data_IF_154204825763
#
_entry.id   IF_154204825763
#
_cell.length_a   1.000
_cell.length_b   1.000
_cell.length_c   1.000
_cell.angle_alpha   90.00
_cell.angle_beta   90.00
_cell.angle_gamma   90.00
#
_symmetry.space_group_name_H-M   'P 1'
#
loop_
_entity.id
_entity.type
_entity.pdbx_description
1 polymer ?
2 water ?
#
# COMPACT_ATOMS: atom_id res chain seq x y z
N UNK A 6 -17.74 -22.87 30.49
CA UNK A 6 -17.10 -23.84 29.47
C UNK A 6 -16.78 -23.10 28.16
N UNK A 7 -16.40 -21.82 28.28
CA UNK A 7 -16.29 -20.91 27.13
C UNK A 7 -15.09 -19.93 27.18
N UNK A 8 -14.38 -19.92 28.31
CA UNK A 8 -13.18 -19.09 28.51
C UNK A 8 -12.15 -19.40 27.43
N UNK A 9 -11.72 -20.66 27.44
CA UNK A 9 -10.82 -21.22 26.44
C UNK A 9 -11.39 -20.95 25.06
N UNK A 10 -12.63 -21.35 24.86
CA UNK A 10 -13.22 -21.45 23.52
C UNK A 10 -13.17 -20.17 22.69
N UNK A 11 -13.57 -19.03 23.24
CA UNK A 11 -13.54 -17.83 22.45
C UNK A 11 -12.16 -17.58 21.90
N UNK A 12 -11.21 -17.44 22.81
CA UNK A 12 -9.84 -17.15 22.42
C UNK A 12 -9.31 -18.16 21.41
N UNK A 13 -9.59 -19.43 21.68
CA UNK A 13 -9.17 -20.55 20.85
C UNK A 13 -9.68 -20.42 19.42
N UNK A 14 -10.90 -19.89 19.28
CA UNK A 14 -11.46 -19.71 17.96
C UNK A 14 -10.98 -18.40 17.31
N UNK A 15 -10.56 -17.43 18.11
CA UNK A 15 -9.97 -16.22 17.55
C UNK A 15 -8.56 -16.54 17.08
N UNK A 16 -7.85 -17.38 17.84
CA UNK A 16 -6.52 -17.81 17.45
C UNK A 16 -6.57 -18.65 16.16
N UNK A 17 -7.52 -19.57 16.13
CA UNK A 17 -7.80 -20.34 14.92
C UNK A 17 -7.94 -19.40 13.72
N UNK A 18 -8.88 -18.46 13.82
CA UNK A 18 -9.18 -17.56 12.72
C UNK A 18 -7.97 -16.73 12.32
N UNK A 19 -7.17 -16.28 13.30
CA UNK A 19 -5.93 -15.54 13.03
C UNK A 19 -4.94 -16.37 12.23
N UNK A 20 -4.74 -17.63 12.66
CA UNK A 20 -3.89 -18.56 11.92
C UNK A 20 -4.43 -18.83 10.50
N UNK A 21 -5.74 -19.11 10.38
CA UNK A 21 -6.29 -19.49 9.07
C UNK A 21 -6.40 -18.35 8.08
N UNK A 22 -6.99 -17.24 8.55
CA UNK A 22 -6.97 -15.97 7.82
C UNK A 22 -5.52 -15.56 7.38
N UNK A 23 -4.58 -15.53 8.34
CA UNK A 23 -3.18 -15.19 8.04
C UNK A 23 -2.58 -16.00 6.89
N UNK A 24 -2.94 -17.29 6.83
CA UNK A 24 -2.49 -18.21 5.79
C UNK A 24 -3.13 -18.04 4.42
N UNK A 25 -4.45 -18.18 4.34
CA UNK A 25 -5.16 -18.15 3.04
C UNK A 25 -6.00 -16.90 2.76
N UNK A 26 -6.03 -15.94 3.66
CA UNK A 26 -6.87 -14.77 3.51
C UNK A 26 -8.22 -14.87 4.19
N UNK A 27 -8.85 -13.72 4.38
CA UNK A 27 -10.10 -13.62 5.07
C UNK A 27 -11.24 -14.28 4.32
N UNK A 28 -11.35 -14.02 3.01
CA UNK A 28 -12.54 -14.36 2.20
C UNK A 28 -12.72 -15.86 1.95
N UNK A 29 -11.63 -16.50 1.58
CA UNK A 29 -11.56 -17.93 1.25
C UNK A 29 -11.64 -18.77 2.51
N UNK A 30 -11.26 -18.21 3.65
CA UNK A 30 -11.44 -18.91 4.92
C UNK A 30 -12.93 -18.87 5.29
N UNK A 31 -13.49 -20.06 5.51
CA UNK A 31 -14.88 -20.24 5.89
C UNK A 31 -14.97 -20.67 7.33
N UNK A 32 -16.16 -20.54 7.90
CA UNK A 32 -16.40 -20.79 9.30
C UNK A 32 -16.06 -22.17 9.81
N UNK A 33 -16.53 -23.21 9.12
CA UNK A 33 -16.24 -24.53 9.66
C UNK A 33 -14.83 -24.99 9.34
N UNK A 34 -14.10 -24.17 8.59
CA UNK A 34 -12.66 -24.32 8.46
C UNK A 34 -11.97 -23.78 9.72
N UNK A 35 -12.43 -22.63 10.17
CA UNK A 35 -12.01 -22.11 11.46
C UNK A 35 -12.46 -23.02 12.63
N UNK A 36 -13.71 -23.50 12.58
CA UNK A 36 -14.24 -24.48 13.54
C UNK A 36 -13.39 -25.72 13.64
N UNK A 37 -12.85 -26.16 12.50
CA UNK A 37 -11.96 -27.32 12.46
C UNK A 37 -10.61 -27.06 13.13
N UNK A 38 -9.95 -25.97 12.78
CA UNK A 38 -8.67 -25.62 13.36
C UNK A 38 -8.77 -25.34 14.86
N UNK A 39 -9.92 -24.83 15.29
CA UNK A 39 -10.19 -24.56 16.70
C UNK A 39 -10.74 -25.79 17.43
N UNK A 40 -11.07 -26.83 16.66
CA UNK A 40 -11.53 -28.09 17.21
C UNK A 40 -12.84 -27.96 17.99
N UNK A 41 -13.74 -27.14 17.47
CA UNK A 41 -15.07 -26.94 18.03
C UNK A 41 -16.09 -27.07 16.91
N UNK A 42 -17.33 -27.35 17.28
CA UNK A 42 -18.45 -27.44 16.32
C UNK A 42 -18.60 -26.08 15.60
N UNK A 43 -19.19 -26.13 14.40
CA UNK A 43 -19.47 -24.90 13.64
C UNK A 43 -20.48 -24.00 14.38
N UNK A 44 -21.44 -24.59 15.07
CA UNK A 44 -22.37 -23.76 15.81
C UNK A 44 -21.66 -23.16 16.99
N UNK A 45 -20.67 -23.87 17.52
CA UNK A 45 -19.92 -23.37 18.66
C UNK A 45 -19.19 -22.07 18.30
N UNK A 46 -18.67 -22.03 17.07
CA UNK A 46 -18.09 -20.82 16.48
C UNK A 46 -19.19 -19.80 16.17
N UNK A 47 -20.33 -20.30 15.67
CA UNK A 47 -21.37 -19.45 15.11
C UNK A 47 -22.15 -18.69 16.16
N UNK A 48 -22.05 -19.10 17.41
CA UNK A 48 -22.68 -18.37 18.51
C UNK A 48 -21.70 -17.49 19.30
N UNK A 49 -20.41 -17.59 18.96
CA UNK A 49 -19.39 -16.68 19.50
C UNK A 49 -19.22 -15.51 18.55
N UNK A 50 -19.02 -15.84 17.27
CA UNK A 50 -19.04 -14.83 16.22
C UNK A 50 -20.21 -15.10 15.27
N UNK A 51 -21.38 -14.48 15.56
CA UNK A 51 -22.66 -14.64 14.86
C UNK A 51 -22.56 -14.55 13.35
N UNK A 52 -21.42 -13.97 12.88
CA UNK A 52 -21.14 -13.75 11.46
C UNK A 52 -19.63 -13.68 11.21
N UNK A 53 -19.23 -13.91 9.95
CA UNK A 53 -17.84 -13.71 9.54
C UNK A 53 -17.43 -12.25 9.72
N UNK A 54 -18.41 -11.36 9.60
CA UNK A 54 -18.17 -9.93 9.79
C UNK A 54 -17.80 -9.55 11.21
N UNK A 55 -18.31 -10.30 12.19
CA UNK A 55 -17.87 -10.10 13.57
C UNK A 55 -16.43 -10.60 13.78
N UNK A 56 -15.98 -11.55 12.95
CA UNK A 56 -14.58 -11.95 12.95
C UNK A 56 -13.69 -10.82 12.47
N UNK A 57 -14.06 -10.20 11.34
CA UNK A 57 -13.27 -9.09 10.77
C UNK A 57 -13.13 -7.93 11.74
N UNK A 58 -14.23 -7.60 12.44
CA UNK A 58 -14.22 -6.61 13.49
C UNK A 58 -13.18 -6.97 14.55
N UNK A 59 -13.14 -8.24 14.95
CA UNK A 59 -12.26 -8.69 16.03
C UNK A 59 -10.85 -8.67 15.54
N UNK A 60 -10.68 -8.93 14.25
CA UNK A 60 -9.41 -8.90 13.59
C UNK A 60 -8.80 -7.49 13.70
N UNK A 61 -9.65 -6.48 13.63
CA UNK A 61 -9.21 -5.10 13.78
C UNK A 61 -8.80 -4.78 15.20
N UNK A 62 -9.66 -5.14 16.15
CA UNK A 62 -9.36 -4.96 17.56
C UNK A 62 -7.93 -5.44 17.87
N UNK A 63 -7.62 -6.65 17.43
CA UNK A 63 -6.30 -7.25 17.56
C UNK A 63 -5.22 -6.40 16.93
N UNK A 64 -5.41 -6.04 15.67
CA UNK A 64 -4.46 -5.20 14.97
C UNK A 64 -4.19 -3.92 15.74
N UNK A 65 -5.25 -3.38 16.33
CA UNK A 65 -5.14 -2.14 17.09
C UNK A 65 -4.36 -2.32 18.39
N UNK A 66 -4.53 -3.48 19.03
CA UNK A 66 -3.90 -3.78 20.33
C UNK A 66 -2.35 -3.74 20.34
N UNK A 67 -1.74 -3.85 19.16
CA UNK A 67 -0.28 -3.73 19.02
C UNK A 67 0.13 -2.27 19.02
N UNK A 68 -0.80 -1.39 18.67
CA UNK A 68 -0.62 0.04 18.87
C UNK A 68 -1.14 0.45 20.24
N UNK A 73 4.01 5.93 26.05
CA UNK A 73 4.30 7.33 25.74
C UNK A 73 3.35 7.86 24.65
N UNK A 74 3.85 8.01 23.42
CA UNK A 74 3.17 8.69 22.29
C UNK A 74 2.70 10.18 22.47
N UNK A 75 2.63 10.68 23.70
CA UNK A 75 2.24 12.08 23.92
C UNK A 75 3.42 13.05 23.64
N UNK A 76 3.08 14.27 23.20
CA UNK A 76 4.09 15.24 22.73
C UNK A 76 4.79 15.91 23.90
N UNK A 77 6.12 15.97 23.83
CA UNK A 77 6.95 16.55 24.88
C UNK A 77 7.59 17.88 24.46
N UNK A 78 7.04 19.01 24.96
CA UNK A 78 7.52 20.31 24.48
C UNK A 78 8.96 20.59 24.87
N UNK A 79 9.44 19.94 25.92
CA UNK A 79 10.71 20.27 26.55
C UNK A 79 11.92 19.54 25.98
N UNK A 80 11.71 18.67 24.99
CA UNK A 80 12.82 17.93 24.35
C UNK A 80 12.80 18.15 22.84
N UNK A 81 13.85 17.71 22.15
CA UNK A 81 13.92 17.90 20.70
C UNK A 81 12.75 17.21 20.00
N UNK A 82 12.40 17.72 18.82
CA UNK A 82 11.42 17.04 18.01
C UNK A 82 11.96 15.67 17.62
N UNK A 83 13.25 15.62 17.25
CA UNK A 83 13.92 14.42 16.76
C UNK A 83 13.93 13.24 17.73
N UNK A 84 14.39 13.46 18.97
CA UNK A 84 14.22 12.50 20.07
C UNK A 84 12.87 11.79 20.07
N UNK A 85 11.79 12.57 20.19
CA UNK A 85 10.48 11.99 20.47
C UNK A 85 9.94 11.31 19.22
N UNK A 86 10.32 11.87 18.07
CA UNK A 86 9.88 11.45 16.76
C UNK A 86 10.70 10.26 16.25
N UNK A 87 11.94 10.14 16.71
CA UNK A 87 12.67 8.92 16.44
C UNK A 87 11.97 7.78 17.17
N UNK A 88 11.57 8.03 18.40
CA UNK A 88 10.86 7.06 19.25
C UNK A 88 9.53 6.57 18.61
N UNK A 89 8.76 7.49 18.03
CA UNK A 89 7.50 7.14 17.36
C UNK A 89 7.75 6.26 16.13
N UNK A 90 8.66 6.72 15.26
CA UNK A 90 9.02 5.98 14.08
C UNK A 90 9.46 4.57 14.40
N UNK A 91 10.31 4.43 15.41
CA UNK A 91 10.87 3.13 15.79
C UNK A 91 9.87 2.18 16.45
N UNK A 92 8.95 2.74 17.24
CA UNK A 92 7.81 1.98 17.73
C UNK A 92 6.96 1.47 16.58
N UNK A 93 6.66 2.35 15.64
CA UNK A 93 5.93 2.00 14.41
C UNK A 93 6.69 0.96 13.54
N UNK A 94 8.01 1.10 13.40
CA UNK A 94 8.86 0.12 12.67
C UNK A 94 9.00 -1.23 13.37
N UNK A 95 8.85 -1.22 14.69
CA UNK A 95 8.96 -2.46 15.47
C UNK A 95 7.76 -3.38 15.17
N UNK A 96 6.57 -2.79 14.97
CA UNK A 96 5.38 -3.56 14.52
C UNK A 96 5.46 -4.00 13.07
N UNK A 97 5.94 -3.09 12.24
CA UNK A 97 6.21 -3.35 10.83
C UNK A 97 7.16 -4.53 10.62
N UNK A 98 8.07 -4.75 11.56
CA UNK A 98 9.05 -5.81 11.40
C UNK A 98 8.67 -7.00 12.29
N UNK A 99 7.40 -7.04 12.64
CA UNK A 99 6.84 -8.12 13.42
C UNK A 99 5.86 -8.90 12.50
N UNK A 100 6.29 -10.11 12.14
CA UNK A 100 5.57 -11.01 11.22
C UNK A 100 4.13 -11.35 11.62
N UNK A 101 3.84 -11.46 12.92
CA UNK A 101 2.47 -11.60 13.39
C UNK A 101 1.66 -10.38 13.02
N UNK A 102 2.27 -9.22 13.20
CA UNK A 102 1.62 -7.97 12.92
C UNK A 102 1.33 -7.84 11.42
N UNK A 103 2.34 -8.12 10.58
CA UNK A 103 2.15 -8.07 9.13
C UNK A 103 1.09 -9.06 8.65
N UNK A 104 1.03 -10.24 9.28
CA UNK A 104 0.04 -11.24 8.89
C UNK A 104 -1.34 -10.70 9.13
N UNK A 105 -1.55 -10.23 10.36
CA UNK A 105 -2.79 -9.61 10.77
C UNK A 105 -3.07 -8.41 9.87
N UNK A 106 -2.04 -7.62 9.59
CA UNK A 106 -2.23 -6.47 8.71
C UNK A 106 -2.65 -6.92 7.28
N UNK A 107 -2.09 -8.04 6.82
CA UNK A 107 -2.40 -8.60 5.49
C UNK A 107 -3.84 -9.08 5.36
N UNK A 108 -4.34 -9.84 6.37
CA UNK A 108 -5.73 -10.31 6.30
C UNK A 108 -6.67 -9.10 6.14
N UNK A 109 -6.43 -8.08 6.96
CA UNK A 109 -7.22 -6.85 6.97
C UNK A 109 -7.20 -6.08 5.63
N UNK A 110 -5.98 -5.86 5.08
CA UNK A 110 -5.85 -5.24 3.76
C UNK A 110 -6.56 -6.09 2.71
N UNK A 111 -6.40 -7.41 2.77
CA UNK A 111 -7.01 -8.29 1.77
C UNK A 111 -8.53 -8.32 1.85
N UNK A 112 -9.04 -8.17 3.07
CA UNK A 112 -10.47 -8.27 3.28
C UNK A 112 -11.24 -7.04 2.77
N UNK A 113 -10.54 -5.91 2.62
CA UNK A 113 -11.20 -4.69 2.17
C UNK A 113 -11.06 -4.49 0.66
N UNK A 114 -9.97 -4.99 0.06
CA UNK A 114 -9.93 -4.98 -1.40
C UNK A 114 -10.93 -6.00 -1.97
N UNK A 115 -10.93 -7.21 -1.37
CA UNK A 115 -11.83 -8.29 -1.80
C UNK A 115 -13.30 -7.92 -1.52
N UNK A 116 -13.54 -6.97 -0.63
CA UNK A 116 -14.92 -6.52 -0.32
C UNK A 116 -15.18 -5.01 -0.37
N UNK A 117 -15.55 -4.50 -1.55
CA UNK A 117 -16.02 -3.13 -1.68
C UNK A 117 -16.97 -2.70 -0.52
N UNK A 118 -17.82 -3.63 -0.09
CA UNK A 118 -18.80 -3.36 0.96
C UNK A 118 -18.23 -3.13 2.36
N UNK A 119 -17.16 -3.82 2.75
CA UNK A 119 -16.60 -3.61 4.09
C UNK A 119 -15.47 -2.57 4.19
N UNK A 120 -14.77 -2.37 3.08
CA UNK A 120 -13.86 -1.23 2.93
C UNK A 120 -14.68 0.01 3.21
N UNK A 121 -15.80 0.11 2.50
CA UNK A 121 -16.80 1.19 2.58
C UNK A 121 -17.26 1.56 4.00
N UNK A 122 -17.28 0.57 4.89
CA UNK A 122 -17.60 0.83 6.29
C UNK A 122 -16.37 1.16 7.13
N UNK A 123 -15.25 0.50 6.84
CA UNK A 123 -14.12 0.48 7.78
C UNK A 123 -12.98 1.51 7.64
N UNK A 124 -13.29 2.69 7.13
CA UNK A 124 -12.41 3.87 7.37
C UNK A 124 -13.02 4.88 8.36
N UNK A 131 -3.36 5.58 12.72
CA UNK A 131 -2.82 6.82 12.11
C UNK A 131 -2.76 8.02 13.06
N UNK A 132 -3.87 8.24 13.78
CA UNK A 132 -4.15 9.45 14.57
C UNK A 132 -3.08 9.80 15.61
N UNK A 133 -2.40 8.80 16.18
CA UNK A 133 -1.22 8.98 17.05
C UNK A 133 -0.27 10.08 16.52
N UNK A 134 0.11 9.98 15.25
CA UNK A 134 1.07 10.91 14.63
C UNK A 134 0.45 12.26 14.36
N UNK A 135 -0.84 12.29 14.06
CA UNK A 135 -1.46 13.52 13.64
C UNK A 135 -1.67 14.44 14.86
N UNK A 136 -1.94 13.83 16.02
CA UNK A 136 -2.09 14.55 17.27
C UNK A 136 -0.73 15.05 17.80
N UNK A 137 0.31 14.22 17.63
CA UNK A 137 1.65 14.64 17.95
C UNK A 137 2.07 15.85 17.07
N UNK A 138 1.63 15.85 15.81
CA UNK A 138 1.87 16.94 14.88
C UNK A 138 1.10 18.18 15.30
N UNK A 139 -0.16 18.05 15.64
CA UNK A 139 -0.93 19.27 15.95
C UNK A 139 -0.46 19.92 17.26
N UNK A 140 0.07 19.09 18.17
CA UNK A 140 0.63 19.56 19.42
C UNK A 140 1.94 20.29 19.16
N UNK A 141 2.76 19.74 18.27
CA UNK A 141 4.02 20.38 17.88
C UNK A 141 3.73 21.74 17.22
N UNK A 142 2.65 21.82 16.45
CA UNK A 142 2.28 23.05 15.77
C UNK A 142 1.80 24.13 16.76
N UNK A 143 0.97 23.71 17.71
CA UNK A 143 0.60 24.58 18.81
C UNK A 143 1.87 25.11 19.53
N UNK A 144 2.82 24.20 19.79
CA UNK A 144 4.06 24.56 20.49
C UNK A 144 5.02 25.41 19.66
N UNK A 145 4.61 25.73 18.43
CA UNK A 145 5.34 26.61 17.51
C UNK A 145 6.48 25.97 16.74
N UNK A 146 6.60 24.65 16.79
CA UNK A 146 7.79 23.96 16.25
C UNK A 146 7.68 23.32 14.87
N UNK A 147 6.46 23.24 14.34
CA UNK A 147 6.19 22.71 13.01
C UNK A 147 5.33 23.70 12.21
N UNK A 148 5.64 23.86 10.92
CA UNK A 148 4.89 24.76 10.03
C UNK A 148 3.41 24.36 9.98
N UNK A 149 2.49 25.34 9.75
CA UNK A 149 1.06 25.03 9.64
C UNK A 149 0.78 24.11 8.49
N UNK A 150 0.13 22.99 8.78
CA UNK A 150 -0.20 22.00 7.75
C UNK A 150 -1.35 21.18 8.34
N UNK A 151 -2.18 20.57 7.50
CA UNK A 151 -3.18 19.66 8.04
C UNK A 151 -2.43 18.48 8.67
N UNK A 152 -2.56 18.30 10.01
CA UNK A 152 -1.85 17.22 10.71
C UNK A 152 -2.11 15.87 10.05
N UNK A 153 -3.38 15.60 9.69
CA UNK A 153 -3.76 14.39 8.96
C UNK A 153 -2.96 14.10 7.69
N UNK A 154 -2.63 15.17 6.97
CA UNK A 154 -2.00 15.10 5.69
C UNK A 154 -0.52 14.87 5.89
N UNK A 155 0.03 15.50 6.91
CA UNK A 155 1.45 15.40 7.17
C UNK A 155 1.74 14.08 7.86
N UNK A 156 0.78 13.54 8.60
CA UNK A 156 0.89 12.21 9.23
C UNK A 156 0.90 11.12 8.16
N UNK A 157 -0.03 11.26 7.19
CA UNK A 157 -0.06 10.37 6.03
C UNK A 157 1.30 10.32 5.35
N UNK A 158 1.96 11.47 5.20
CA UNK A 158 3.26 11.51 4.50
C UNK A 158 4.33 10.89 5.34
N UNK A 159 4.30 11.14 6.64
CA UNK A 159 5.26 10.53 7.51
C UNK A 159 5.18 8.99 7.39
N UNK A 160 3.97 8.44 7.54
CA UNK A 160 3.78 6.97 7.42
C UNK A 160 4.23 6.42 6.07
N UNK A 161 3.91 7.13 5.00
CA UNK A 161 4.24 6.70 3.64
C UNK A 161 5.73 6.44 3.45
N UNK A 162 6.54 7.19 4.18
CA UNK A 162 7.99 7.10 4.09
C UNK A 162 8.52 5.87 4.80
N UNK A 163 7.69 5.25 5.63
CA UNK A 163 8.05 4.03 6.31
C UNK A 163 7.36 2.85 5.65
N UNK A 164 6.05 3.03 5.42
CA UNK A 164 5.14 2.01 4.87
C UNK A 164 5.53 1.57 3.49
N UNK A 165 6.02 2.51 2.68
CA UNK A 165 6.48 2.19 1.31
C UNK A 165 7.59 1.16 1.24
N UNK A 166 8.32 1.00 2.34
CA UNK A 166 9.52 0.15 2.35
C UNK A 166 9.24 -1.12 3.13
N UNK A 167 8.37 -1.00 4.12
CA UNK A 167 8.31 -1.94 5.24
C UNK A 167 6.87 -2.34 5.59
N UNK A 168 5.92 -1.85 4.78
CA UNK A 168 4.56 -2.30 4.90
C UNK A 168 3.98 -2.83 3.54
N UNK A 169 3.76 -1.95 2.58
CA UNK A 169 3.23 -2.37 1.28
C UNK A 169 3.92 -3.57 0.57
N UNK A 170 5.27 -3.54 0.38
CA UNK A 170 5.90 -4.70 -0.28
C UNK A 170 5.62 -6.04 0.40
N UNK A 171 5.55 -6.04 1.71
CA UNK A 171 5.56 -7.24 2.51
C UNK A 171 4.16 -7.81 2.53
N UNK A 172 3.21 -6.90 2.54
CA UNK A 172 1.82 -7.20 2.68
C UNK A 172 1.21 -7.53 1.31
N UNK A 173 1.64 -6.84 0.24
CA UNK A 173 1.06 -7.12 -1.08
C UNK A 173 1.77 -8.21 -1.87
N UNK A 174 3.08 -8.43 -1.63
CA UNK A 174 3.82 -9.54 -2.27
C UNK A 174 4.90 -10.22 -1.40
N UNK A 175 4.65 -10.35 -0.10
CA UNK A 175 5.54 -11.09 0.79
C UNK A 175 7.01 -10.80 0.55
N UNK A 176 7.33 -9.55 0.23
CA UNK A 176 8.72 -9.12 0.12
C UNK A 176 9.41 -9.40 1.44
N UNK A 177 10.72 -9.59 1.41
CA UNK A 177 11.43 -9.77 2.68
C UNK A 177 11.29 -8.53 3.60
N UNK A 178 11.10 -8.79 4.92
CA UNK A 178 11.26 -7.75 5.97
C UNK A 178 12.51 -6.94 5.67
N UNK A 179 12.52 -5.67 6.06
CA UNK A 179 13.74 -4.87 5.95
C UNK A 179 14.83 -5.39 6.90
N UNK A 180 16.09 -5.23 6.52
CA UNK A 180 17.21 -5.56 7.38
C UNK A 180 17.28 -4.41 8.41
N UNK A 181 17.87 -4.65 9.60
CA UNK A 181 18.20 -3.66 10.66
C UNK A 181 18.83 -2.36 10.13
N UNK A 182 19.85 -2.53 9.29
CA UNK A 182 20.49 -1.50 8.50
C UNK A 182 19.51 -0.73 7.62
N UNK A 183 18.74 -1.48 6.84
CA UNK A 183 17.70 -0.92 5.98
C UNK A 183 16.59 -0.29 6.78
N UNK A 184 16.31 -0.83 7.97
CA UNK A 184 15.20 -0.34 8.77
C UNK A 184 15.58 1.03 9.31
N UNK A 185 16.83 1.13 9.79
CA UNK A 185 17.34 2.34 10.38
C UNK A 185 17.79 3.38 9.34
N UNK A 186 18.01 3.00 8.09
CA UNK A 186 18.12 3.98 7.01
C UNK A 186 16.77 4.59 6.61
N UNK A 187 15.69 3.80 6.61
CA UNK A 187 14.42 4.39 6.20
C UNK A 187 13.85 5.25 7.34
N UNK A 188 14.11 4.85 8.59
CA UNK A 188 13.79 5.73 9.74
C UNK A 188 14.56 7.10 9.77
N UNK A 189 15.90 7.06 9.73
CA UNK A 189 16.73 8.27 9.53
C UNK A 189 16.29 9.15 8.38
N UNK A 190 16.04 8.54 7.23
CA UNK A 190 15.75 9.32 6.03
C UNK A 190 14.39 10.00 6.13
N UNK A 191 13.39 9.26 6.60
CA UNK A 191 12.09 9.81 6.87
C UNK A 191 12.20 11.01 7.81
N UNK A 192 12.96 10.84 8.88
CA UNK A 192 13.17 11.88 9.87
C UNK A 192 13.73 13.16 9.27
N UNK A 193 14.80 12.99 8.53
CA UNK A 193 15.47 14.06 7.86
C UNK A 193 14.58 14.77 6.88
N UNK A 194 13.96 13.99 6.00
CA UNK A 194 13.00 14.47 5.02
C UNK A 194 11.84 15.23 5.67
N UNK A 195 11.24 14.62 6.68
CA UNK A 195 10.09 15.24 7.29
C UNK A 195 10.40 16.56 8.03
N UNK A 196 11.44 16.56 8.85
CA UNK A 196 11.77 17.72 9.66
C UNK A 196 12.49 18.77 8.81
N UNK A 197 13.37 18.32 7.93
CA UNK A 197 13.93 19.22 6.93
C UNK A 197 12.87 20.20 6.40
N UNK A 198 11.74 19.68 5.91
CA UNK A 198 10.63 20.53 5.42
C UNK A 198 9.73 21.16 6.50
N UNK A 199 9.36 20.41 7.53
CA UNK A 199 8.31 20.92 8.43
C UNK A 199 8.73 21.69 9.68
N UNK A 200 9.96 21.46 10.16
CA UNK A 200 10.37 21.95 11.48
C UNK A 200 10.56 23.45 11.47
N UNK A 201 10.03 24.12 12.49
CA UNK A 201 10.49 25.51 12.75
C UNK A 201 11.54 25.44 13.84
N UNK A 202 12.81 25.61 13.45
CA UNK A 202 13.90 25.28 14.37
C UNK A 202 13.97 26.23 15.54
N UNK B 6 -2.78 3.61 -31.45
CA UNK B 6 -3.59 2.47 -31.95
C UNK B 6 -3.21 1.21 -31.17
N UNK B 7 -4.15 0.73 -30.34
CA UNK B 7 -4.01 -0.55 -29.67
C UNK B 7 -5.05 -1.54 -30.23
N UNK B 8 -4.97 -2.81 -29.80
CA UNK B 8 -5.92 -3.85 -30.21
C UNK B 8 -7.15 -3.83 -29.29
N UNK B 9 -8.31 -3.53 -29.88
CA UNK B 9 -9.55 -3.36 -29.09
C UNK B 9 -10.22 -4.69 -28.65
N UNK B 10 -9.91 -5.78 -29.34
CA UNK B 10 -10.41 -7.09 -28.91
C UNK B 10 -9.59 -7.71 -27.78
N UNK B 11 -8.30 -7.41 -27.74
CA UNK B 11 -7.47 -7.77 -26.59
C UNK B 11 -7.99 -7.06 -25.36
N UNK B 12 -8.22 -5.75 -25.52
CA UNK B 12 -8.71 -4.90 -24.44
C UNK B 12 -10.05 -5.39 -23.93
N UNK B 13 -10.92 -5.77 -24.87
CA UNK B 13 -12.20 -6.38 -24.55
C UNK B 13 -12.03 -7.52 -23.54
N UNK B 14 -11.16 -8.47 -23.88
CA UNK B 14 -10.93 -9.65 -23.03
C UNK B 14 -10.25 -9.30 -21.68
N UNK B 15 -9.25 -8.43 -21.74
CA UNK B 15 -8.59 -7.92 -20.53
C UNK B 15 -9.63 -7.29 -19.60
N UNK B 16 -10.50 -6.44 -20.18
CA UNK B 16 -11.56 -5.74 -19.45
C UNK B 16 -12.50 -6.67 -18.71
N UNK B 17 -13.00 -7.67 -19.44
CA UNK B 17 -13.81 -8.71 -18.86
C UNK B 17 -13.04 -9.47 -17.79
N UNK B 18 -11.73 -9.61 -17.97
CA UNK B 18 -10.93 -10.33 -16.99
C UNK B 18 -10.90 -9.56 -15.67
N UNK B 19 -10.77 -8.24 -15.77
CA UNK B 19 -10.70 -7.36 -14.63
C UNK B 19 -12.02 -7.42 -13.87
N UNK B 20 -13.10 -7.23 -14.61
CA UNK B 20 -14.46 -7.27 -14.10
C UNK B 20 -14.75 -8.59 -13.42
N UNK B 21 -14.51 -9.70 -14.13
CA UNK B 21 -14.76 -11.02 -13.58
C UNK B 21 -13.88 -11.34 -12.37
N UNK B 22 -12.58 -11.03 -12.44
CA UNK B 22 -11.67 -11.26 -11.31
C UNK B 22 -12.07 -10.36 -10.14
N UNK B 23 -12.68 -9.23 -10.48
CA UNK B 23 -13.19 -8.34 -9.46
C UNK B 23 -14.44 -8.92 -8.85
N UNK B 24 -15.20 -9.66 -9.66
CA UNK B 24 -16.49 -10.17 -9.21
C UNK B 24 -16.32 -11.47 -8.44
N UNK B 25 -15.79 -12.48 -9.13
CA UNK B 25 -15.71 -13.83 -8.59
C UNK B 25 -14.44 -14.02 -7.76
N UNK B 26 -13.41 -13.25 -8.08
CA UNK B 26 -12.07 -13.51 -7.57
C UNK B 26 -11.27 -14.15 -8.70
N UNK B 27 -9.95 -14.15 -8.55
CA UNK B 27 -9.07 -14.60 -9.62
C UNK B 27 -9.12 -16.12 -9.90
N UNK B 28 -8.86 -16.94 -8.89
CA UNK B 28 -8.69 -18.40 -9.05
C UNK B 28 -9.95 -19.16 -9.41
N UNK B 29 -11.10 -18.73 -8.86
CA UNK B 29 -12.38 -19.35 -9.22
C UNK B 29 -12.95 -18.90 -10.59
N UNK B 30 -12.39 -17.83 -11.16
CA UNK B 30 -12.83 -17.32 -12.46
C UNK B 30 -12.21 -18.11 -13.60
N UNK B 31 -13.05 -18.59 -14.51
CA UNK B 31 -12.59 -19.40 -15.63
C UNK B 31 -12.58 -18.64 -16.96
N UNK B 32 -11.77 -19.13 -17.88
CA UNK B 32 -11.59 -18.56 -19.21
C UNK B 32 -12.90 -18.46 -19.98
N UNK B 33 -13.77 -19.45 -19.80
CA UNK B 33 -15.09 -19.40 -20.41
C UNK B 33 -16.02 -18.38 -19.74
N UNK B 34 -15.87 -18.16 -18.44
CA UNK B 34 -16.67 -17.13 -17.78
C UNK B 34 -16.25 -15.77 -18.32
N UNK B 35 -14.93 -15.57 -18.43
CA UNK B 35 -14.35 -14.41 -19.10
C UNK B 35 -14.93 -14.22 -20.52
N UNK B 36 -14.93 -15.30 -21.30
CA UNK B 36 -15.42 -15.30 -22.70
C UNK B 36 -16.91 -14.95 -22.81
N UNK B 37 -17.70 -15.47 -21.87
CA UNK B 37 -19.11 -15.16 -21.71
C UNK B 37 -19.39 -13.67 -21.56
N UNK B 38 -18.46 -12.93 -20.96
CA UNK B 38 -18.68 -11.51 -20.72
C UNK B 38 -17.85 -10.60 -21.60
N UNK B 39 -16.79 -11.14 -22.21
CA UNK B 39 -16.14 -10.43 -23.30
C UNK B 39 -17.09 -10.45 -24.48
N UNK B 40 -18.12 -11.31 -24.37
CA UNK B 40 -19.04 -11.68 -25.46
C UNK B 40 -18.29 -12.24 -26.67
N UNK B 41 -17.38 -13.17 -26.36
CA UNK B 41 -16.43 -13.72 -27.33
C UNK B 41 -16.43 -15.27 -27.24
N UNK B 42 -15.81 -15.93 -28.24
CA UNK B 42 -15.78 -17.40 -28.24
C UNK B 42 -14.60 -17.89 -27.38
N UNK B 43 -14.84 -18.94 -26.56
CA UNK B 43 -13.76 -19.53 -25.74
C UNK B 43 -12.47 -19.53 -26.57
N UNK B 44 -12.65 -19.81 -27.86
CA UNK B 44 -11.59 -19.91 -28.84
C UNK B 44 -10.78 -18.60 -28.98
N UNK B 45 -11.43 -17.49 -29.30
CA UNK B 45 -10.68 -16.25 -29.52
C UNK B 45 -9.99 -15.76 -28.24
N UNK B 46 -10.52 -16.18 -27.09
CA UNK B 46 -9.89 -15.92 -25.80
C UNK B 46 -8.56 -16.66 -25.65
N UNK B 47 -8.52 -17.94 -26.01
CA UNK B 47 -7.28 -18.72 -25.88
C UNK B 47 -6.19 -18.28 -26.86
N UNK B 48 -6.63 -17.79 -28.02
CA UNK B 48 -5.75 -17.21 -29.04
C UNK B 48 -4.91 -16.08 -28.45
N UNK B 49 -5.58 -15.12 -27.81
CA UNK B 49 -4.87 -14.01 -27.18
C UNK B 49 -4.10 -14.43 -25.93
N UNK B 50 -4.75 -15.19 -25.04
CA UNK B 50 -4.13 -15.67 -23.80
C UNK B 50 -4.36 -17.15 -23.62
N UNK B 51 -3.30 -17.96 -23.77
CA UNK B 51 -3.40 -19.43 -23.66
C UNK B 51 -3.71 -19.93 -22.24
N UNK B 52 -3.66 -19.05 -21.25
CA UNK B 52 -3.94 -19.40 -19.86
C UNK B 52 -4.07 -18.15 -18.99
N UNK B 53 -4.71 -18.31 -17.83
CA UNK B 53 -4.77 -17.25 -16.80
C UNK B 53 -3.41 -16.68 -16.35
N UNK B 54 -2.40 -17.55 -16.21
CA UNK B 54 -0.99 -17.12 -16.05
C UNK B 54 -0.59 -16.06 -17.10
N UNK B 55 -0.76 -16.41 -18.39
CA UNK B 55 -0.38 -15.52 -19.49
C UNK B 55 -1.21 -14.24 -19.48
N UNK B 56 -2.41 -14.32 -18.91
CA UNK B 56 -3.30 -13.18 -18.82
C UNK B 56 -2.94 -12.31 -17.62
N UNK B 57 -2.69 -12.98 -16.49
CA UNK B 57 -2.15 -12.32 -15.31
C UNK B 57 -0.81 -11.64 -15.61
N UNK B 58 0.01 -12.29 -16.42
CA UNK B 58 1.32 -11.75 -16.82
C UNK B 58 1.15 -10.40 -17.51
N UNK B 59 0.11 -10.30 -18.34
CA UNK B 59 -0.15 -9.11 -19.14
C UNK B 59 -0.66 -7.97 -18.27
N UNK B 60 -1.60 -8.29 -17.38
CA UNK B 60 -2.10 -7.34 -16.39
C UNK B 60 -1.01 -6.76 -15.51
N UNK B 61 -0.08 -7.61 -15.07
CA UNK B 61 1.06 -7.17 -14.28
C UNK B 61 1.90 -6.15 -15.06
N UNK B 62 2.41 -6.55 -16.23
CA UNK B 62 3.18 -5.67 -17.12
C UNK B 62 2.54 -4.29 -17.19
N UNK B 63 1.22 -4.26 -17.36
CA UNK B 63 0.43 -3.04 -17.50
C UNK B 63 0.40 -2.18 -16.26
N UNK B 64 0.59 -2.82 -15.11
CA UNK B 64 0.39 -2.15 -13.84
C UNK B 64 1.53 -1.20 -13.49
N UNK B 65 2.59 -1.71 -12.90
CA UNK B 65 3.71 -0.87 -12.52
C UNK B 65 4.48 -0.33 -13.74
N UNK B 66 4.00 -0.64 -14.95
CA UNK B 66 4.40 0.10 -16.13
C UNK B 66 3.91 1.55 -16.10
N UNK B 67 2.81 1.78 -15.37
CA UNK B 67 2.36 3.13 -15.03
C UNK B 67 1.83 3.24 -13.59
N UNK B 76 16.10 13.63 -17.76
CA UNK B 76 16.79 14.70 -17.03
C UNK B 76 17.39 15.68 -18.02
N UNK B 77 17.26 16.96 -17.69
CA UNK B 77 17.64 18.01 -18.61
C UNK B 77 18.77 18.86 -18.07
N UNK B 78 19.73 19.20 -18.95
CA UNK B 78 20.94 19.98 -18.72
C UNK B 78 20.78 20.88 -17.51
N UNK B 79 20.25 22.08 -17.72
CA UNK B 79 19.83 22.95 -16.63
C UNK B 79 18.61 23.79 -17.02
N UNK B 80 17.48 23.11 -17.00
CA UNK B 80 16.21 23.69 -16.59
C UNK B 80 16.19 23.32 -15.11
N UNK B 81 15.48 24.09 -14.28
CA UNK B 81 15.50 23.87 -12.83
C UNK B 81 14.94 22.50 -12.50
N UNK B 82 15.59 21.82 -11.56
CA UNK B 82 15.10 20.55 -10.99
C UNK B 82 13.62 20.63 -10.65
N UNK B 83 13.24 21.70 -9.96
CA UNK B 83 11.87 21.97 -9.60
C UNK B 83 10.95 21.84 -10.82
N UNK B 84 11.18 22.67 -11.84
CA UNK B 84 10.32 22.72 -13.02
C UNK B 84 10.13 21.33 -13.64
N UNK B 85 11.25 20.67 -13.93
CA UNK B 85 11.23 19.33 -14.50
C UNK B 85 10.68 18.25 -13.57
N UNK B 86 11.00 18.32 -12.27
CA UNK B 86 10.45 17.35 -11.33
C UNK B 86 8.95 17.55 -11.09
N UNK B 87 8.50 18.80 -11.13
CA UNK B 87 7.07 19.08 -11.07
C UNK B 87 6.37 18.26 -12.15
N UNK B 88 6.83 18.43 -13.39
CA UNK B 88 6.38 17.71 -14.58
C UNK B 88 6.37 16.18 -14.46
N UNK B 89 7.39 15.61 -13.81
CA UNK B 89 7.46 14.17 -13.61
C UNK B 89 6.32 13.76 -12.69
N UNK B 90 6.20 14.49 -11.59
CA UNK B 90 5.23 14.18 -10.56
C UNK B 90 3.81 14.28 -11.12
N UNK B 91 3.58 15.24 -12.00
CA UNK B 91 2.28 15.33 -12.65
C UNK B 91 1.98 14.15 -13.56
N UNK B 92 2.94 13.75 -14.38
CA UNK B 92 2.82 12.51 -15.17
C UNK B 92 2.36 11.31 -14.34
N UNK B 93 3.10 11.00 -13.28
CA UNK B 93 2.70 9.92 -12.38
C UNK B 93 1.33 10.15 -11.70
N UNK B 94 0.98 11.40 -11.40
CA UNK B 94 -0.30 11.67 -10.75
C UNK B 94 -1.49 11.51 -11.71
N UNK B 95 -1.31 11.91 -12.96
CA UNK B 95 -2.37 11.75 -13.96
C UNK B 95 -2.65 10.25 -14.24
N UNK B 96 -1.63 9.42 -14.11
CA UNK B 96 -1.76 7.97 -14.31
C UNK B 96 -2.49 7.30 -13.16
N UNK B 97 -2.15 7.68 -11.93
CA UNK B 97 -2.85 7.25 -10.72
C UNK B 97 -4.33 7.68 -10.68
N UNK B 98 -4.67 8.75 -11.39
CA UNK B 98 -6.01 9.31 -11.25
C UNK B 98 -6.84 8.86 -12.42
N UNK B 99 -6.61 7.62 -12.82
CA UNK B 99 -7.35 6.95 -13.88
C UNK B 99 -8.06 5.73 -13.26
N UNK B 100 -9.39 5.74 -13.25
CA UNK B 100 -10.18 4.68 -12.62
C UNK B 100 -10.06 3.27 -13.27
N UNK B 101 -9.72 3.22 -14.55
CA UNK B 101 -9.49 1.94 -15.21
C UNK B 101 -8.12 1.36 -14.76
N UNK B 102 -7.20 2.24 -14.40
CA UNK B 102 -5.92 1.82 -13.83
C UNK B 102 -6.11 1.37 -12.38
N UNK B 103 -6.87 2.13 -11.60
CA UNK B 103 -7.14 1.72 -10.22
C UNK B 103 -7.79 0.36 -10.16
N UNK B 104 -8.71 0.12 -11.07
CA UNK B 104 -9.37 -1.17 -11.20
C UNK B 104 -8.42 -2.34 -11.43
N UNK B 105 -7.53 -2.21 -12.42
CA UNK B 105 -6.53 -3.22 -12.69
C UNK B 105 -5.66 -3.43 -11.45
N UNK B 106 -5.17 -2.32 -10.90
CA UNK B 106 -4.37 -2.34 -9.70
C UNK B 106 -5.05 -3.16 -8.60
N UNK B 107 -6.33 -2.88 -8.37
CA UNK B 107 -7.11 -3.59 -7.37
C UNK B 107 -7.13 -5.10 -7.63
N UNK B 108 -7.58 -5.50 -8.81
CA UNK B 108 -7.57 -6.95 -9.10
C UNK B 108 -6.17 -7.56 -9.02
N UNK B 109 -5.11 -6.84 -9.39
CA UNK B 109 -3.75 -7.43 -9.37
C UNK B 109 -3.19 -7.61 -7.96
N UNK B 110 -3.27 -6.55 -7.18
CA UNK B 110 -3.04 -6.61 -5.75
C UNK B 110 -3.92 -7.65 -5.07
N UNK B 111 -5.20 -7.66 -5.42
CA UNK B 111 -6.11 -8.65 -4.88
C UNK B 111 -5.70 -10.07 -5.25
N UNK B 112 -5.13 -10.22 -6.43
CA UNK B 112 -4.74 -11.53 -6.87
C UNK B 112 -3.40 -11.94 -6.27
N UNK B 113 -2.56 -11.00 -5.85
CA UNK B 113 -1.26 -11.44 -5.32
C UNK B 113 -1.20 -11.52 -3.81
N UNK B 114 -2.01 -10.73 -3.12
CA UNK B 114 -1.92 -10.57 -1.65
C UNK B 114 -1.86 -11.88 -0.87
N UNK B 115 -2.82 -12.78 -1.14
CA UNK B 115 -2.84 -14.09 -0.48
C UNK B 115 -2.42 -15.25 -1.38
N UNK B 116 -1.57 -14.97 -2.37
CA UNK B 116 -1.13 -15.95 -3.34
C UNK B 116 0.39 -15.92 -3.48
N UNK B 117 1.09 -16.82 -2.76
CA UNK B 117 2.54 -16.91 -2.74
C UNK B 117 3.18 -16.96 -4.13
N UNK B 118 2.73 -17.87 -5.00
CA UNK B 118 3.23 -18.03 -6.38
C UNK B 118 3.08 -16.78 -7.22
N UNK B 119 2.02 -16.04 -6.96
CA UNK B 119 1.71 -14.86 -7.70
C UNK B 119 2.57 -13.72 -7.10
N UNK B 120 2.85 -13.80 -5.80
CA UNK B 120 3.74 -12.84 -5.15
C UNK B 120 5.15 -12.96 -5.73
N UNK B 121 5.62 -14.17 -5.94
CA UNK B 121 6.95 -14.37 -6.49
C UNK B 121 7.11 -13.99 -7.97
N UNK B 122 6.01 -13.86 -8.70
CA UNK B 122 6.10 -13.33 -10.07
C UNK B 122 6.08 -11.80 -10.05
N UNK B 123 5.39 -11.24 -9.06
CA UNK B 123 5.39 -9.80 -8.79
C UNK B 123 6.82 -9.35 -8.45
N UNK B 124 7.44 -10.09 -7.53
CA UNK B 124 8.70 -9.68 -6.96
C UNK B 124 9.93 -10.03 -7.79
N UNK B 125 9.82 -10.99 -8.71
CA UNK B 125 10.88 -11.23 -9.69
C UNK B 125 10.81 -10.19 -10.81
N UNK B 126 9.60 -9.69 -11.06
CA UNK B 126 9.34 -8.69 -12.09
C UNK B 126 9.50 -7.25 -11.60
N UNK B 127 9.71 -7.10 -10.29
CA UNK B 127 9.98 -5.77 -9.71
C UNK B 127 11.46 -5.68 -9.34
N UNK B 128 12.26 -6.46 -10.06
CA UNK B 128 13.70 -6.42 -9.93
C UNK B 128 14.40 -6.17 -11.28
N UNK B 129 13.70 -5.45 -12.16
CA UNK B 129 14.21 -5.08 -13.48
C UNK B 129 13.83 -3.65 -13.85
N UNK B 132 13.32 2.03 -14.16
CA UNK B 132 12.09 2.82 -13.97
C UNK B 132 12.37 4.33 -13.92
N UNK B 133 11.32 5.14 -14.13
CA UNK B 133 11.45 6.56 -14.53
C UNK B 133 12.08 7.50 -13.49
N UNK B 134 11.50 7.54 -12.29
CA UNK B 134 11.93 8.43 -11.21
C UNK B 134 13.38 8.12 -10.87
N UNK B 135 13.68 6.82 -10.82
CA UNK B 135 15.02 6.32 -10.61
C UNK B 135 16.01 6.84 -11.65
N UNK B 136 15.68 6.67 -12.93
CA UNK B 136 16.58 7.05 -14.01
C UNK B 136 16.98 8.51 -13.88
N UNK B 137 16.01 9.35 -13.56
CA UNK B 137 16.18 10.79 -13.40
C UNK B 137 17.08 11.12 -12.22
N UNK B 138 16.75 10.57 -11.04
CA UNK B 138 17.54 10.80 -9.82
C UNK B 138 19.02 10.52 -10.04
N UNK B 139 19.32 9.37 -10.67
CA UNK B 139 20.68 8.99 -11.07
C UNK B 139 21.31 10.02 -12.01
N UNK B 140 20.56 10.47 -13.01
CA UNK B 140 21.07 11.52 -13.91
C UNK B 140 21.35 12.85 -13.18
N UNK B 141 20.36 13.29 -12.37
CA UNK B 141 20.47 14.50 -11.55
C UNK B 141 21.68 14.45 -10.62
N UNK B 142 21.93 13.26 -10.08
CA UNK B 142 23.10 13.01 -9.22
C UNK B 142 24.43 13.13 -9.95
N UNK B 143 24.55 12.54 -11.15
CA UNK B 143 25.77 12.63 -11.94
C UNK B 143 26.13 14.08 -12.26
N UNK B 144 25.11 14.93 -12.41
CA UNK B 144 25.33 16.33 -12.73
C UNK B 144 25.60 17.16 -11.47
N UNK B 145 25.60 16.47 -10.32
CA UNK B 145 25.93 17.07 -9.03
C UNK B 145 24.89 18.03 -8.51
N UNK B 146 23.61 17.75 -8.80
CA UNK B 146 22.50 18.59 -8.37
C UNK B 146 21.66 17.94 -7.29
N UNK B 147 21.85 16.64 -7.15
CA UNK B 147 21.17 15.87 -6.11
C UNK B 147 22.21 15.19 -5.25
N UNK B 148 21.83 14.90 -4.03
CA UNK B 148 22.75 14.41 -3.03
C UNK B 148 22.90 12.89 -3.21
N UNK B 149 24.11 12.35 -2.97
CA UNK B 149 24.32 10.90 -3.10
C UNK B 149 23.37 10.06 -2.24
N UNK B 150 22.59 9.21 -2.88
CA UNK B 150 21.79 8.20 -2.21
C UNK B 150 21.51 7.16 -3.28
N UNK B 151 21.11 5.94 -2.90
CA UNK B 151 20.67 4.92 -3.85
C UNK B 151 19.45 5.42 -4.59
N UNK B 152 19.58 5.63 -5.92
CA UNK B 152 18.47 6.12 -6.75
C UNK B 152 17.11 5.46 -6.47
N UNK B 153 17.12 4.14 -6.27
CA UNK B 153 15.94 3.37 -5.91
C UNK B 153 15.37 3.71 -4.53
N UNK B 154 16.24 3.92 -3.56
CA UNK B 154 15.79 4.38 -2.24
C UNK B 154 15.05 5.73 -2.36
N UNK B 155 15.60 6.64 -3.14
CA UNK B 155 15.04 7.97 -3.26
C UNK B 155 13.72 7.97 -4.03
N UNK B 156 13.64 7.18 -5.10
CA UNK B 156 12.44 7.08 -5.93
C UNK B 156 11.25 6.54 -5.14
N UNK B 157 11.52 5.59 -4.24
CA UNK B 157 10.48 4.97 -3.41
C UNK B 157 9.75 5.99 -2.54
N UNK B 158 10.52 6.84 -1.88
CA UNK B 158 10.02 7.95 -1.09
C UNK B 158 9.23 8.89 -2.00
N UNK B 159 9.83 9.22 -3.14
CA UNK B 159 9.18 10.07 -4.14
C UNK B 159 7.78 9.53 -4.44
N UNK B 160 7.72 8.24 -4.81
CA UNK B 160 6.51 7.54 -5.16
C UNK B 160 5.51 7.42 -4.03
N UNK B 161 6.03 7.12 -2.83
CA UNK B 161 5.28 7.06 -1.58
C UNK B 161 4.55 8.35 -1.24
N UNK B 162 5.19 9.47 -1.53
CA UNK B 162 4.58 10.76 -1.23
C UNK B 162 3.31 11.03 -2.05
N UNK B 163 3.16 10.34 -3.19
CA UNK B 163 2.00 10.43 -4.10
C UNK B 163 1.02 9.29 -3.90
N UNK B 164 1.55 8.08 -3.86
CA UNK B 164 0.77 6.86 -3.76
C UNK B 164 -0.01 6.83 -2.46
N UNK B 165 0.50 7.47 -1.41
CA UNK B 165 -0.11 7.37 -0.08
C UNK B 165 -1.45 8.12 -0.02
N UNK B 166 -1.65 8.99 -1.00
CA UNK B 166 -2.90 9.74 -1.18
C UNK B 166 -3.68 9.31 -2.41
N UNK B 167 -2.96 8.99 -3.48
CA UNK B 167 -3.61 8.79 -4.76
C UNK B 167 -3.56 7.33 -5.25
N UNK B 168 -3.05 6.42 -4.42
CA UNK B 168 -3.04 5.03 -4.86
C UNK B 168 -3.62 4.07 -3.82
N UNK B 169 -2.87 3.81 -2.75
CA UNK B 169 -3.35 2.95 -1.68
C UNK B 169 -4.77 3.22 -1.13
N UNK B 170 -5.12 4.46 -0.73
CA UNK B 170 -6.52 4.64 -0.34
C UNK B 170 -7.53 4.13 -1.36
N UNK B 171 -7.23 4.32 -2.63
CA UNK B 171 -8.18 3.97 -3.67
C UNK B 171 -8.22 2.45 -3.91
N UNK B 172 -7.04 1.83 -3.82
CA UNK B 172 -6.89 0.41 -4.08
C UNK B 172 -7.40 -0.37 -2.87
N UNK B 173 -7.18 0.15 -1.67
CA UNK B 173 -7.48 -0.65 -0.48
C UNK B 173 -8.86 -0.36 0.09
N UNK B 174 -9.30 0.88 0.01
CA UNK B 174 -10.55 1.29 0.65
C UNK B 174 -11.61 1.78 -0.33
N UNK B 175 -11.33 1.63 -1.62
CA UNK B 175 -12.09 2.34 -2.67
C UNK B 175 -12.37 3.78 -2.26
N UNK B 176 -11.29 4.52 -2.02
CA UNK B 176 -11.39 5.95 -1.79
C UNK B 176 -11.63 6.67 -3.12
N UNK B 177 -12.22 7.85 -3.06
CA UNK B 177 -12.47 8.65 -4.25
C UNK B 177 -11.14 9.02 -4.93
N UNK B 178 -11.20 9.39 -6.20
CA UNK B 178 -10.07 10.00 -6.86
C UNK B 178 -9.75 11.32 -6.12
N UNK B 179 -8.50 11.80 -6.20
CA UNK B 179 -8.23 13.15 -5.71
C UNK B 179 -8.80 14.18 -6.67
N UNK B 180 -9.42 15.22 -6.12
CA UNK B 180 -9.75 16.42 -6.88
C UNK B 180 -8.43 17.03 -7.36
N UNK B 181 -8.48 17.91 -8.39
CA UNK B 181 -7.26 18.60 -8.87
C UNK B 181 -6.53 19.43 -7.80
N UNK B 182 -7.30 20.16 -6.98
CA UNK B 182 -6.78 20.90 -5.82
C UNK B 182 -5.96 19.98 -4.96
N UNK B 183 -6.61 18.94 -4.47
CA UNK B 183 -5.91 17.89 -3.72
C UNK B 183 -4.72 17.34 -4.48
N UNK B 184 -4.84 17.16 -5.79
CA UNK B 184 -3.73 16.57 -6.55
C UNK B 184 -2.42 17.38 -6.50
N UNK B 185 -2.50 18.70 -6.73
CA UNK B 185 -1.34 19.60 -6.80
C UNK B 185 -0.85 19.89 -5.43
N UNK B 186 -1.79 19.88 -4.50
CA UNK B 186 -1.45 19.88 -3.09
C UNK B 186 -0.42 18.79 -2.77
N UNK B 187 -0.76 17.54 -3.15
CA UNK B 187 0.10 16.44 -2.78
C UNK B 187 1.37 16.50 -3.62
N UNK B 188 1.24 16.82 -4.89
CA UNK B 188 2.43 16.93 -5.75
C UNK B 188 3.40 17.96 -5.17
N UNK B 189 2.86 19.16 -4.93
CA UNK B 189 3.61 20.31 -4.45
C UNK B 189 4.41 20.01 -3.18
N UNK B 190 3.76 19.49 -2.12
CA UNK B 190 4.53 19.13 -0.93
C UNK B 190 5.49 17.99 -1.14
N UNK B 191 5.15 17.04 -1.99
CA UNK B 191 6.07 15.95 -2.32
C UNK B 191 7.33 16.55 -2.86
N UNK B 192 7.19 17.38 -3.91
CA UNK B 192 8.25 18.16 -4.55
C UNK B 192 9.09 18.91 -3.53
N UNK B 193 8.41 19.75 -2.74
CA UNK B 193 9.04 20.59 -1.72
C UNK B 193 9.78 19.77 -0.68
N UNK B 194 9.16 18.70 -0.24
CA UNK B 194 9.78 17.83 0.74
C UNK B 194 10.99 17.15 0.11
N UNK B 195 10.80 16.61 -1.09
CA UNK B 195 11.84 15.83 -1.74
C UNK B 195 13.04 16.72 -2.01
N UNK B 196 12.82 17.80 -2.74
CA UNK B 196 13.94 18.64 -3.16
C UNK B 196 14.57 19.35 -1.99
N UNK B 197 13.72 19.72 -1.02
CA UNK B 197 14.15 20.26 0.27
C UNK B 197 15.32 19.49 0.85
N UNK B 198 15.22 18.16 0.86
CA UNK B 198 16.24 17.29 1.46
C UNK B 198 17.36 16.89 0.50
N UNK B 199 17.01 16.56 -0.73
CA UNK B 199 18.01 16.00 -1.65
C UNK B 199 18.77 16.97 -2.55
N UNK B 200 18.19 18.14 -2.82
CA UNK B 200 18.87 19.08 -3.70
C UNK B 200 20.17 19.65 -3.10
N UNK B 201 21.25 19.57 -3.88
CA UNK B 201 22.42 20.43 -3.68
C UNK B 201 22.16 21.74 -4.45
N UNK B 202 22.00 22.85 -3.72
CA UNK B 202 21.57 24.07 -4.41
C UNK B 202 22.70 24.70 -5.25
N UNK B 203 22.39 25.00 -6.51
CA UNK B 203 23.35 25.58 -7.45
C UNK B 203 23.14 27.08 -7.56
#
# INVERSE_FOLDING_TARGET
>A
SNAXRLTDQKRESIVQAAIAEFGDRGFEITSMDRIAARAEVSKRTVYNHFPSKEELFAEMLQRLWNCAPPQSEVVYRPLVSLREQLLELLWGKMRNLTDSSFLDLARVVVGATIHSPERAQVWLARINEREETFSAWIRAAQKDGRLKPVDPGFAATQMHALLKSFAFWPQVTFNAALLTPQEQSNVVESALNMFLGWYEIPG
>B
SNAXRLTDQKRESIVQAAIAEFGDRGFEITSMDRIAARAEVSKRTVYNHFPSKEELFAEMLQRLWNCAPPQSEVVYRPLVSLREQLLELLWGKMRNLTDSSFLDLARVVVGATIHSPERAQVWLARINEREETFSAWIRAAQKDGRLKPVDPGFAATQMHALLKSFAFWPQVTFNAALLTPQEQSNVVESALNMFLGWYEIPG
#
